data_IF_901826332085
#
_entry.id   IF_901826332085
#
_cell.length_a   1.000
_cell.length_b   1.000
_cell.length_c   1.000
_cell.angle_alpha   90.00
_cell.angle_beta   90.00
_cell.angle_gamma   90.00
#
_symmetry.space_group_name_H-M   'P 1'
#
loop_
_entity.id
_entity.type
_entity.pdbx_description
1 polymer ?
#
# COMPACT_ATOMS: atom_id res chain seq x y z
N UNK A 1 -32.00 1.13 -15.24
CA UNK A 1 -32.73 2.24 -15.96
C UNK A 1 -31.36 3.30 -15.90
N UNK A 2 -30.57 3.56 -17.30
CA UNK A 2 -29.37 3.92 -17.27
C UNK A 2 -29.85 5.42 -17.96
N UNK A 3 -29.37 6.75 -17.07
CA UNK A 3 -30.12 7.82 -16.80
C UNK A 3 -28.88 8.29 -17.86
N UNK A 4 -28.68 8.04 -19.24
CA UNK A 4 -27.76 8.96 -20.12
C UNK A 4 -27.38 10.84 -19.77
N UNK A 5 -27.00 10.96 -19.04
CA UNK A 5 -27.43 12.63 -18.93
C UNK A 5 -26.05 13.17 -19.26
N UNK A 6 -26.56 14.12 -20.65
CA UNK A 6 -25.66 14.43 -22.07
C UNK A 6 -24.81 15.54 -20.82
N UNK A 7 -23.72 16.21 -21.70
CA UNK A 7 -22.79 17.55 -21.34
C UNK A 7 -23.24 18.84 -20.81
N UNK A 8 -24.68 18.95 -20.88
CA UNK A 8 -25.22 20.12 -21.10
C UNK A 8 -26.76 19.99 -20.28
N UNK A 9 -26.69 18.87 -19.59
CA UNK A 9 -28.02 18.64 -18.76
C UNK A 9 -27.94 19.38 -17.61
N UNK A 10 -28.92 20.76 -17.52
CA UNK A 10 -29.48 21.61 -16.20
C UNK A 10 -30.60 20.44 -15.65
N UNK A 11 -30.39 20.24 -14.34
CA UNK A 11 -31.25 19.56 -13.35
C UNK A 11 -32.21 20.51 -12.68
N UNK A 12 -33.48 20.18 -12.82
CA UNK A 12 -34.20 21.47 -12.30
C UNK A 12 -34.75 20.89 -10.64
N UNK A 13 -33.94 21.48 -9.72
CA UNK A 13 -34.17 21.60 -8.41
C UNK A 13 -35.09 22.71 -8.15
N UNK A 14 -36.31 22.69 -8.06
CA UNK A 14 -37.39 23.22 -7.47
C UNK A 14 -37.35 24.96 -8.17
N UNK A 15 -37.23 24.73 -10.02
CA UNK A 15 -37.77 26.19 -10.62
C UNK A 15 -36.85 26.89 -10.63
N UNK A 16 -35.66 27.30 -10.34
CA UNK A 16 -34.37 28.09 -10.45
C UNK A 16 -33.18 27.63 -11.65
N UNK A 17 -32.93 28.89 -11.93
CA UNK A 17 -31.48 28.48 -13.07
C UNK A 17 -30.66 27.50 -12.47
N UNK A 18 -30.09 26.54 -12.00
CA UNK A 18 -29.25 25.41 -11.78
C UNK A 18 -27.98 26.07 -12.16
N UNK A 19 -26.89 25.30 -11.55
CA UNK A 19 -25.73 25.44 -11.57
C UNK A 19 -25.52 23.94 -12.76
N UNK A 20 -24.71 24.20 -13.68
CA UNK A 20 -24.20 22.79 -14.55
C UNK A 20 -23.97 21.60 -13.83
N UNK A 21 -24.17 20.71 -13.67
CA UNK A 21 -24.62 19.33 -13.29
C UNK A 21 -22.40 19.04 -13.38
N UNK A 22 -21.76 19.45 -14.58
CA UNK A 22 -20.00 19.36 -14.22
C UNK A 22 -19.99 20.29 -13.74
N UNK A 23 -20.00 21.36 -13.09
CA UNK A 23 -19.42 22.32 -12.09
C UNK A 23 -20.00 22.02 -10.62
N UNK A 24 -20.97 21.32 -10.61
CA UNK A 24 -21.18 20.40 -9.03
C UNK A 24 -20.36 19.29 -9.60
N UNK A 25 -19.96 18.52 -10.12
CA UNK A 25 -19.16 17.35 -10.09
C UNK A 25 -17.60 18.11 -9.92
N UNK A 26 -17.46 19.59 -10.76
CA UNK A 26 -16.17 19.81 -10.08
C UNK A 26 -15.75 20.43 -9.09
N UNK A 27 -17.07 20.85 -8.31
CA UNK A 27 -16.85 21.80 -6.47
C UNK A 27 -16.72 19.82 -5.84
N UNK A 28 -17.74 19.10 -6.11
CA UNK A 28 -17.97 18.01 -5.09
C UNK A 28 -16.64 17.21 -5.10
N UNK A 29 -15.95 17.10 -6.15
CA UNK A 29 -14.79 16.52 -6.36
C UNK A 29 -13.51 17.33 -5.59
N UNK A 30 -13.42 18.41 -5.13
CA UNK A 30 -12.53 19.09 -4.61
C UNK A 30 -12.70 18.48 -3.10
N UNK A 31 -14.20 18.15 -2.68
CA UNK A 31 -14.32 17.76 -0.99
C UNK A 31 -13.71 16.57 -0.29
N UNK A 32 -13.23 16.51 1.13
CA UNK A 32 -12.66 15.33 1.75
C UNK A 32 -13.54 14.33 1.65
N UNK A 33 -13.18 12.97 1.16
CA UNK A 33 -13.86 12.14 1.43
C UNK A 33 -15.23 12.04 2.40
N UNK A 34 -15.35 12.07 3.40
CA UNK A 34 -16.02 12.24 4.97
C UNK A 34 -17.35 13.31 4.10
N UNK A 35 -17.09 14.44 3.39
CA UNK A 35 -18.30 15.20 3.04
C UNK A 35 -18.72 14.76 1.87
N UNK A 36 -17.91 14.16 0.83
CA UNK A 36 -18.43 13.23 0.03
C UNK A 36 -19.89 12.13 0.30
N UNK A 37 -19.38 11.65 1.31
CA UNK A 37 -20.03 10.11 1.80
C UNK A 37 -21.20 11.19 2.81
N UNK A 38 -21.14 12.28 3.50
CA UNK A 38 -22.39 12.86 3.70
C UNK A 38 -23.58 13.91 2.37
N UNK A 39 -23.14 14.10 1.33
CA UNK A 39 -23.60 14.63 -0.04
C UNK A 39 -24.40 13.41 -0.48
N UNK A 40 -23.83 12.14 -0.49
CA UNK A 40 -24.78 11.24 -1.01
C UNK A 40 -26.16 11.06 -0.27
N UNK A 41 -26.29 11.49 1.39
CA UNK A 41 -26.91 11.56 2.40
C UNK A 41 -28.25 12.55 1.47
N UNK A 42 -28.02 13.96 1.05
CA UNK A 42 -28.12 15.16 0.66
C UNK A 42 -29.60 15.24 -0.18
N UNK A 43 -29.92 14.03 -1.03
CA UNK A 43 -30.90 13.25 -2.38
C UNK A 43 -30.22 12.27 -3.67
N UNK A 44 -31.38 11.62 -3.50
CA UNK A 44 -31.47 10.17 -4.89
C UNK A 44 -30.28 10.92 -5.69
N UNK A 45 -30.58 12.24 -6.27
CA UNK A 45 -29.83 12.43 -7.30
C UNK A 45 -28.61 12.76 -7.14
N UNK A 46 -28.43 13.30 -6.00
CA UNK A 46 -26.81 13.85 -5.41
C UNK A 46 -26.21 11.99 -5.67
N UNK A 47 -27.03 11.22 -5.07
CA UNK A 47 -26.22 9.90 -5.01
C UNK A 47 -26.01 9.54 -6.13
N UNK A 48 -26.99 9.19 -7.15
CA UNK A 48 -26.54 9.44 -8.35
C UNK A 48 -25.27 9.93 -9.43
N UNK A 49 -25.27 10.84 -8.87
CA UNK A 49 -24.34 11.78 -9.68
C UNK A 49 -22.66 11.54 -9.13
N UNK A 50 -22.66 11.31 -7.64
CA UNK A 50 -21.68 11.19 -6.85
C UNK A 50 -21.05 9.44 -7.17
N UNK A 51 -22.15 8.50 -7.83
CA UNK A 51 -21.66 7.36 -8.08
C UNK A 51 -21.81 7.19 -9.76
N UNK A 52 -21.48 8.27 -10.07
CA UNK A 52 -21.46 8.47 -12.10
C UNK A 52 -19.89 7.94 -12.10
N UNK A 53 -19.45 7.11 -13.12
CA UNK A 53 -18.35 6.35 -13.74
C UNK A 53 -17.48 8.04 -14.00
N UNK A 54 -18.27 8.92 -14.40
CA UNK A 54 -16.63 10.03 -14.71
C UNK A 54 -16.88 10.59 -13.56
N UNK A 55 -17.27 11.07 -12.29
CA UNK A 55 -16.97 11.56 -11.29
C UNK A 55 -16.27 10.48 -10.25
N UNK A 56 -16.50 9.34 -10.48
CA UNK A 56 -15.51 8.91 -9.85
C UNK A 56 -13.83 8.92 -10.29
N UNK A 57 -13.53 8.69 -11.19
CA UNK A 57 -12.61 8.82 -12.54
C UNK A 57 -12.21 10.34 -11.98
N UNK A 58 -12.42 11.50 -11.80
CA UNK A 58 -12.25 12.52 -11.86
C UNK A 58 -11.87 13.21 -10.19
N UNK A 59 -13.04 12.69 -9.51
CA UNK A 59 -12.31 12.39 -7.96
C UNK A 59 -11.09 11.32 -7.55
N UNK A 60 -10.89 10.44 -8.21
CA UNK A 60 -9.13 9.47 -8.30
C UNK A 60 -8.36 10.54 -8.92
N UNK A 61 -8.32 10.57 -10.02
CA UNK A 61 -7.52 11.83 -10.43
C UNK A 61 -6.85 12.71 -9.62
N UNK A 62 -7.68 13.78 -8.96
CA UNK A 62 -7.41 14.55 -8.19
C UNK A 62 -6.85 14.05 -6.68
N UNK A 63 -7.40 12.70 -6.03
CA UNK A 63 -6.70 12.52 -5.12
C UNK A 63 -5.46 11.81 -5.24
N UNK A 64 -5.05 11.46 -6.63
CA UNK A 64 -3.80 11.04 -7.18
C UNK A 64 -3.11 12.25 -7.23
N UNK A 65 -3.33 13.38 -7.23
CA UNK A 65 -2.63 14.76 -7.14
C UNK A 65 -2.31 15.48 -6.20
N UNK A 66 -3.15 14.86 -5.05
CA UNK A 66 -3.05 15.12 -3.75
C UNK A 66 -3.26 14.05 -2.52
N UNK A 67 -2.04 13.04 -2.74
CA UNK A 67 -2.37 11.71 -2.11
C UNK A 67 -2.50 11.90 -0.60
N UNK A 68 -2.68 11.63 -0.15
CA UNK A 68 -2.56 11.01 1.77
C UNK A 68 -1.66 10.31 2.14
N UNK A 69 -1.78 10.33 3.50
CA UNK A 69 -1.20 9.37 4.21
C UNK A 69 -2.30 8.44 4.55
N UNK A 70 -2.10 6.94 4.50
CA UNK A 70 -2.75 5.84 4.86
C UNK A 70 -2.22 5.40 6.43
N UNK A 71 -2.87 5.19 7.57
CA UNK A 71 -2.43 4.85 8.91
C UNK A 71 -3.66 3.10 8.84
N UNK A 72 -2.84 1.96 9.22
CA UNK A 72 -3.48 0.69 9.39
C UNK A 72 -3.52 0.15 10.94
N UNK A 73 -4.37 0.56 11.54
CA UNK A 73 -4.17 0.29 13.28
C UNK A 73 -4.85 -1.00 13.36
N UNK A 74 -4.34 -1.97 13.77
CA UNK A 74 -4.45 -3.30 13.77
C UNK A 74 -4.67 -3.24 15.76
N UNK A 75 -5.96 -3.65 15.95
CA UNK A 75 -6.32 -4.38 17.35
C UNK A 75 -7.53 -5.04 17.19
N UNK A 76 -7.33 -5.81 18.34
CA UNK A 76 -8.61 -6.78 18.81
C UNK A 76 -9.40 -7.72 17.52
N UNK A 77 -8.12 -8.37 16.73
CA UNK A 77 -8.86 -8.84 15.84
C UNK A 77 -9.60 -8.12 14.42
N UNK A 78 -8.86 -6.83 14.50
CA UNK A 78 -9.67 -5.37 13.51
C UNK A 78 -8.57 -5.00 13.05
N UNK A 79 -8.61 -4.05 11.92
CA UNK A 79 -8.29 -2.94 11.69
C UNK A 79 -8.44 -2.39 10.95
N UNK A 80 -8.71 -0.68 11.82
CA UNK A 80 -8.77 0.38 11.69
C UNK A 80 -8.16 1.19 10.72
N UNK A 81 -8.70 1.99 9.78
CA UNK A 81 -7.73 2.49 8.58
C UNK A 81 -8.47 3.97 9.22
N UNK A 82 -7.10 4.73 8.84
CA UNK A 82 -7.18 6.68 8.91
C UNK A 82 -6.66 7.03 8.48
N UNK A 83 -7.08 8.43 7.08
CA UNK A 83 -5.98 9.23 6.32
C UNK A 83 -6.19 10.62 6.60
N UNK A 84 -4.62 10.87 6.17
CA UNK A 84 -4.44 12.27 6.78
C UNK A 84 -3.87 13.01 5.41
N UNK A 85 -3.63 14.09 4.67
CA UNK A 85 -3.59 14.77 3.78
C UNK A 85 -1.87 14.97 3.67
N UNK A 86 -1.54 14.31 2.88
CA UNK A 86 0.23 14.02 2.39
C UNK A 86 0.82 15.76 2.25
N UNK A 87 1.15 16.02 3.41
CA UNK A 87 2.31 17.34 2.89
C UNK A 87 3.14 17.18 1.60
N UNK A 88 3.01 18.19 0.35
CA UNK A 88 3.84 18.37 -0.78
C UNK A 88 5.12 19.26 -0.39
N UNK A 89 4.79 20.43 0.16
CA UNK A 89 5.90 21.03 0.60
C UNK A 89 6.40 21.03 1.82
N UNK A 90 7.46 21.04 2.25
CA UNK A 90 7.56 21.54 3.63
C UNK A 90 8.41 22.60 4.05
N UNK A 91 7.88 23.19 4.56
CA UNK A 91 8.71 24.36 5.44
C UNK A 91 8.67 24.09 6.85
N UNK A 92 10.03 24.90 7.20
CA UNK A 92 9.98 24.32 8.67
C UNK A 92 9.47 25.39 9.77
N UNK A 93 8.72 26.43 8.96
CA UNK A 93 7.43 26.81 9.85
C UNK A 93 6.36 26.33 9.47
N UNK A 94 5.69 25.18 8.91
CA UNK A 94 4.48 24.29 8.64
C UNK A 94 4.60 23.51 9.41
N UNK A 95 5.40 23.77 10.88
CA UNK A 95 4.70 22.48 12.11
C UNK A 95 3.50 22.69 12.81
N UNK A 96 2.54 22.48 12.18
CA UNK A 96 0.85 21.73 12.05
C UNK A 96 0.89 20.49 12.63
N UNK A 97 0.15 20.23 13.42
CA UNK A 97 -0.03 18.59 13.90
C UNK A 97 -0.77 18.19 12.98
N UNK A 98 -0.79 16.95 12.39
CA UNK A 98 -1.62 16.02 11.40
C UNK A 98 -2.62 15.66 11.82
N UNK A 99 -4.00 15.76 11.72
CA UNK A 99 -5.00 15.30 11.94
C UNK A 99 -5.54 13.79 11.24
N UNK A 100 -4.73 12.76 11.79
CA UNK A 100 -5.35 11.27 11.07
C UNK A 100 -7.02 11.61 11.45
N UNK A 101 -8.08 11.41 9.96
CA UNK A 101 -9.38 11.22 10.51
C UNK A 101 -10.33 9.52 9.79
N UNK A 102 -10.80 9.38 11.25
CA UNK A 102 -11.26 8.03 10.81
C UNK A 102 -12.14 7.60 9.28
N UNK A 103 -11.79 6.50 8.63
CA UNK A 103 -12.18 6.42 7.78
C UNK A 103 -12.99 4.63 7.83
N UNK A 104 -12.54 4.01 8.16
CA UNK A 104 -13.20 2.47 8.41
C UNK A 104 -12.84 1.65 9.16
N UNK A 105 -13.21 0.59 9.73
CA UNK A 105 -12.79 -0.98 9.82
C UNK A 105 -12.94 -1.99 9.22
N UNK A 106 -12.03 -3.05 9.26
CA UNK A 106 -12.52 -4.18 8.51
C UNK A 106 -12.21 -5.44 9.71
N UNK A 107 -13.23 -6.22 10.32
CA UNK A 107 -12.78 -7.43 11.41
C UNK A 107 -12.40 -8.62 10.91
N UNK A 108 -11.45 -9.29 11.09
CA UNK A 108 -10.94 -10.16 10.53
C UNK A 108 -11.24 -11.30 11.85
N UNK A 109 -11.06 -12.92 11.35
CA UNK A 109 -11.47 -13.68 12.74
C UNK A 109 -10.04 -14.68 12.73
N UNK A 110 -8.96 -14.17 13.65
CA UNK A 110 -7.47 -14.73 13.26
C UNK A 110 -6.99 -13.69 14.58
N UNK A 111 -5.62 -14.64 14.59
CA UNK A 111 -4.92 -14.02 15.94
C UNK A 111 -3.71 -13.23 15.10
N UNK A 112 -3.22 -12.97 14.14
CA UNK A 112 -2.64 -12.59 13.27
C UNK A 112 -2.78 -11.77 11.77
N UNK A 113 -2.96 -10.93 11.42
CA UNK A 113 -2.87 -10.06 9.54
C UNK A 113 -1.94 -9.14 9.47
N UNK A 114 -1.21 -9.87 8.03
CA UNK A 114 -0.74 -9.25 7.03
C UNK A 114 -1.30 -8.24 6.27
N UNK A 115 -0.99 -7.38 6.29
CA UNK A 115 -1.37 -6.23 5.43
C UNK A 115 -0.73 -5.99 4.19
N UNK A 116 -1.11 -6.23 3.17
CA UNK A 116 0.21 -5.84 1.68
C UNK A 116 -0.71 -4.44 1.42
N UNK A 117 0.45 -3.50 1.28
CA UNK A 117 -0.06 -2.18 1.20
C UNK A 117 -0.42 -1.53 -0.01
N UNK A 118 -1.44 -0.55 0.28
CA UNK A 118 -2.04 0.49 -0.75
C UNK A 118 -1.68 -0.30 -2.08
N UNK A 119 -2.83 -0.59 -3.01
CA UNK A 119 -2.12 -0.11 -4.65
C UNK A 119 -3.74 -0.18 -5.35
N UNK A 120 -3.30 1.21 -5.88
CA UNK A 120 -4.97 1.96 -6.05
C UNK A 120 -6.11 2.27 -5.50
N UNK A 121 -5.83 2.79 -4.02
CA UNK A 121 -6.88 2.71 -3.31
C UNK A 121 -7.17 1.72 -2.21
N UNK A 122 -6.93 0.14 -2.85
CA UNK A 122 -7.04 -1.31 -2.17
C UNK A 122 -6.11 -1.60 -1.49
N UNK A 123 -6.45 -2.04 -0.34
CA UNK A 123 -5.34 -3.11 0.31
C UNK A 123 -6.01 -4.40 0.88
N UNK A 124 -5.34 -5.47 0.96
CA UNK A 124 -5.40 -6.46 1.15
C UNK A 124 -4.93 -7.23 2.60
N UNK A 125 -5.63 -7.78 2.94
CA UNK A 125 -5.55 -8.53 4.28
C UNK A 125 -5.80 -10.07 3.87
N UNK A 126 -4.43 -10.45 4.65
CA UNK A 126 -4.44 -12.12 4.93
C UNK A 126 -4.21 -11.90 6.42
N UNK A 127 -5.23 -12.95 6.35
CA UNK A 127 -4.94 -13.76 8.09
C UNK A 127 -5.20 -15.45 8.48
N UNK A 128 -4.68 -15.95 9.33
CA UNK A 128 -5.20 -17.08 9.58
C UNK A 128 -6.36 -17.41 10.35
N UNK A 129 -7.32 -18.44 10.33
CA UNK A 129 -8.52 -18.14 10.87
C UNK A 129 -8.48 -18.88 11.62
N UNK A 130 -9.35 -18.93 12.68
CA UNK A 130 -9.50 -19.47 14.24
C UNK A 130 -10.27 -21.08 14.02
N UNK A 131 -10.75 -21.06 13.24
CA UNK A 131 -11.83 -22.26 12.88
C UNK A 131 -11.37 -22.90 12.00
N UNK A 132 -10.33 -22.72 11.00
CA UNK A 132 -10.10 -23.22 9.91
C UNK A 132 -8.98 -23.17 9.83
N UNK A 133 -7.78 -24.35 9.79
CA UNK A 133 -6.93 -24.65 9.47
C UNK A 133 -6.60 -23.85 7.84
N UNK A 134 -7.60 -23.18 7.46
CA UNK A 134 -7.29 -21.69 6.29
C UNK A 134 -6.86 -20.48 6.38
N UNK A 135 -6.82 -19.90 5.69
CA UNK A 135 -6.23 -18.69 5.78
C UNK A 135 -7.37 -17.61 5.13
N UNK A 136 -7.68 -16.60 5.53
CA UNK A 136 -8.68 -15.67 5.49
C UNK A 136 -7.97 -14.79 4.38
N UNK A 137 -8.59 -14.03 3.17
CA UNK A 137 -8.13 -13.14 2.63
C UNK A 137 -9.52 -12.25 2.16
N UNK A 138 -8.99 -10.78 2.51
CA UNK A 138 -10.00 -9.86 2.22
C UNK A 138 -9.74 -8.48 1.78
N UNK A 139 -9.93 -8.31 0.23
CA UNK A 139 -9.55 -6.92 -0.52
C UNK A 139 -10.69 -6.14 0.20
N UNK A 140 -10.10 -4.78 0.64
CA UNK A 140 -11.08 -4.11 1.53
C UNK A 140 -10.10 -2.50 0.72
N UNK A 141 -11.01 -1.62 0.20
CA UNK A 141 -11.05 -0.21 0.20
C UNK A 141 -10.96 0.54 1.94
N UNK A 142 -10.71 1.21 2.32
CA UNK A 142 -10.24 1.77 3.30
C UNK A 142 -11.05 3.13 3.21
N UNK A 143 -11.20 3.24 2.23
CA UNK A 143 -12.42 5.04 2.24
C UNK A 143 -13.52 5.03 2.20
N UNK A 144 -13.87 3.78 1.52
CA UNK A 144 -15.31 3.94 1.65
C UNK A 144 -15.83 2.66 2.56
N UNK A 145 -14.90 1.50 2.98
CA UNK A 145 -15.11 0.41 3.93
C UNK A 145 -15.62 -0.71 3.44
N UNK A 146 -15.78 -0.90 2.07
CA UNK A 146 -16.06 -1.74 1.16
C UNK A 146 -14.95 -3.16 0.88
N UNK A 147 -15.54 -4.19 1.31
CA UNK A 147 -14.77 -5.53 1.74
C UNK A 147 -14.96 -6.62 0.50
N UNK A 148 -14.39 -7.18 -0.19
CA UNK A 148 -14.49 -8.01 -0.94
C UNK A 148 -13.79 -9.73 -0.10
N UNK A 149 -14.69 -10.64 0.63
CA UNK A 149 -13.77 -11.89 0.72
C UNK A 149 -13.55 -12.18 -0.03
N UNK A 150 -12.19 -13.33 -0.64
CA UNK A 150 -11.94 -14.08 -1.63
C UNK A 150 -12.13 -15.57 -1.30
N UNK A 151 -12.22 -16.02 -2.41
CA UNK A 151 -12.53 -17.61 -2.26
C UNK A 151 -11.38 -18.40 -1.48
N UNK A 152 -11.56 -18.54 -0.23
CA UNK A 152 -11.12 -19.84 0.63
C UNK A 152 -9.95 -20.49 -0.36
N UNK A 153 -8.80 -20.95 -0.17
CA UNK A 153 -8.25 -22.01 -1.02
C UNK A 153 -7.75 -23.28 0.39
N UNK A 154 -8.68 -24.15 0.00
CA UNK A 154 -8.01 -25.40 0.52
C UNK A 154 -6.57 -25.60 0.47
N UNK A 155 -6.11 -25.43 1.92
CA UNK A 155 -4.53 -25.33 2.28
C UNK A 155 -4.38 -26.90 2.52
N UNK A 156 -3.69 -27.38 1.81
CA UNK A 156 -2.62 -28.36 2.18
C UNK A 156 -2.66 -28.95 3.09
N UNK A 157 -3.07 -30.18 3.83
CA UNK A 157 -2.93 -30.54 5.02
C UNK A 157 -1.61 -30.68 5.84
N UNK A 158 -1.75 -30.07 6.63
CA UNK A 158 0.31 -29.99 7.32
C UNK A 158 0.77 -28.65 7.81
N UNK A 159 0.72 -27.07 7.38
CA UNK A 159 1.12 -26.02 6.93
C UNK A 159 1.25 -25.17 8.11
N UNK A 160 1.49 -25.69 9.79
CA UNK A 160 1.55 -24.72 10.33
C UNK A 160 2.01 -23.23 10.94
N UNK A 161 2.85 -22.79 9.74
CA UNK A 161 3.11 -21.38 10.08
C UNK A 161 2.43 -20.63 9.04
N UNK A 162 1.87 -19.25 10.01
CA UNK A 162 1.22 -18.13 9.81
C UNK A 162 2.07 -17.36 8.41
N UNK A 163 3.35 -17.41 8.30
CA UNK A 163 4.02 -16.85 7.17
C UNK A 163 4.18 -18.08 5.58
N UNK A 164 3.29 -18.87 5.73
CA UNK A 164 3.26 -19.99 4.76
C UNK A 164 3.13 -19.58 3.72
N UNK A 165 1.59 -18.70 3.47
CA UNK A 165 0.36 -17.97 2.52
C UNK A 165 0.12 -16.91 2.64
N UNK A 166 0.58 -15.95 1.48
CA UNK A 166 0.62 -14.57 1.52
C UNK A 166 -0.06 -14.02 -0.09
N UNK A 167 -0.85 -12.96 0.56
CA UNK A 167 -1.62 -12.09 -0.86
C UNK A 167 -0.88 -11.18 -0.74
N UNK A 168 -0.28 -10.37 -2.36
CA UNK A 168 0.44 -9.35 -2.44
C UNK A 168 -0.98 -8.78 -3.86
N UNK A 169 -1.15 -7.46 -2.95
CA UNK A 169 -1.91 -6.85 -4.18
C UNK A 169 -1.03 -6.16 -5.19
N UNK A 170 -1.43 -6.66 -6.61
CA UNK A 170 -0.46 -5.41 -7.70
C UNK A 170 -2.20 -5.40 -8.53
N UNK A 171 -1.57 -4.26 -9.76
CA UNK A 171 -2.41 -3.40 -10.36
C UNK A 171 -1.68 -3.63 -11.99
N UNK A 172 -2.58 -3.41 -12.60
CA UNK A 172 -2.06 -3.87 -14.26
C UNK A 172 -2.84 -2.10 -14.56
N UNK A 173 -1.68 -1.45 -15.00
CA UNK A 173 -1.79 0.18 -15.45
C UNK A 173 -2.53 0.32 -16.74
N UNK A 174 -2.12 -0.41 -17.50
CA UNK A 174 -3.09 -0.38 -19.03
C UNK A 174 -4.35 -0.89 -19.17
N UNK A 175 -4.41 -2.31 -18.58
CA UNK A 175 -5.72 -2.79 -18.30
C UNK A 175 -6.90 -2.46 -16.85
N UNK A 176 -6.07 -1.59 -16.25
CA UNK A 176 -6.92 -0.76 -15.24
C UNK A 176 -7.33 -1.94 -14.17
N UNK A 177 -6.28 -3.20 -14.00
CA UNK A 177 -7.17 -4.19 -13.26
C UNK A 177 -6.48 -4.26 -12.15
N UNK A 178 -6.99 -4.32 -10.93
CA UNK A 178 -6.47 -4.95 -9.68
C UNK A 178 -6.31 -6.33 -10.12
N UNK A 179 -5.43 -7.07 -9.15
CA UNK A 179 -4.95 -8.61 -9.44
C UNK A 179 -4.63 -8.67 -8.33
N UNK A 180 -4.52 -10.23 -8.10
CA UNK A 180 -3.75 -10.52 -6.25
C UNK A 180 -3.13 -12.09 -6.26
N UNK A 181 -1.67 -11.67 -5.84
CA UNK A 181 -1.02 -12.85 -5.81
C UNK A 181 -0.89 -13.91 -4.89
N UNK A 182 -1.66 -14.48 -4.52
CA UNK A 182 -1.49 -15.81 -3.33
C UNK A 182 0.03 -16.46 -3.81
N UNK A 183 1.35 -16.55 -2.52
CA UNK A 183 2.06 -18.26 -2.74
C UNK A 183 1.51 -18.16 -1.77
N UNK A 184 1.76 -19.64 -1.91
CA UNK A 184 1.54 -20.70 -0.91
C UNK A 184 2.90 -21.32 -0.80
N UNK A 185 3.52 -21.91 0.42
CA UNK A 185 4.46 -23.05 0.55
C UNK A 185 3.98 -24.18 0.43
N UNK A 186 4.50 -25.11 -0.98
CA UNK A 186 4.11 -26.83 -0.92
C UNK A 186 4.91 -27.11 -0.81
N UNK A 187 5.09 -28.75 -0.50
CA UNK A 187 5.90 -29.73 0.08
C UNK A 187 6.04 -30.62 -1.60
N UNK A 188 7.22 -30.24 -2.09
CA UNK A 188 7.21 -31.23 -3.63
C UNK A 188 7.69 -32.26 -3.46
N UNK A 189 7.37 -33.56 -3.11
CA UNK A 189 7.51 -34.59 -2.77
C UNK A 189 8.74 -35.16 -3.59
N UNK A 190 8.14 -34.98 -4.66
CA UNK A 190 9.04 -35.73 -6.03
C UNK A 190 10.68 -35.03 -5.80
N UNK A 191 10.94 -34.23 -5.00
CA UNK A 191 12.11 -33.61 -5.09
C UNK A 191 12.55 -33.38 -3.67
N UNK A 192 11.54 -33.41 -2.54
CA UNK A 192 11.66 -33.22 -0.84
C UNK A 192 11.80 -32.17 -0.78
N UNK A 193 11.22 -30.69 -1.54
CA UNK A 193 11.67 -29.52 -1.46
C UNK A 193 10.58 -28.58 -1.30
N UNK A 194 10.37 -27.66 -0.36
CA UNK A 194 9.06 -26.52 -0.52
C UNK A 194 9.50 -25.66 -1.05
N UNK A 195 8.53 -25.74 -2.17
CA UNK A 195 8.21 -24.20 -3.27
C UNK A 195 6.85 -23.52 -3.25
N UNK A 196 6.94 -22.23 -3.41
CA UNK A 196 6.02 -21.98 -4.21
C UNK A 196 4.76 -22.21 -4.51
N UNK A 197 3.76 -22.57 -4.51
CA UNK A 197 2.72 -22.07 -5.41
C UNK A 197 2.29 -21.08 -5.90
N UNK A 198 2.09 -20.40 -6.88
CA UNK A 198 1.55 -19.38 -7.54
C UNK A 198 0.12 -19.41 -8.25
N UNK A 199 -0.80 -18.58 -7.36
CA UNK A 199 -2.28 -18.45 -7.89
C UNK A 199 -2.65 -16.83 -7.96
N UNK A 200 -3.27 -16.43 -9.04
CA UNK A 200 -3.83 -15.29 -9.62
C UNK A 200 -4.93 -15.07 -9.44
N UNK A 201 -5.54 -14.20 -8.99
CA UNK A 201 -7.05 -13.49 -9.43
C UNK A 201 -7.16 -12.65 -9.41
N UNK A 202 -8.25 -12.04 -11.03
CA UNK A 202 -8.20 -10.97 -11.27
C UNK A 202 -9.61 -10.03 -10.33
N UNK A 203 -9.02 -8.59 -10.09
CA UNK A 203 -10.92 -8.20 -8.92
C UNK A 203 -11.62 -7.73 -10.33
N UNK A 204 -12.67 -7.59 -9.88
CA UNK A 204 -13.81 -6.82 -10.97
C UNK A 204 -14.29 -7.51 -11.84
N UNK A 205 -14.12 -8.55 -12.35
CA UNK A 205 -14.50 -9.67 -13.06
C UNK A 205 -16.08 -10.25 -12.46
N UNK A 206 -16.71 -10.96 -13.05
CA UNK A 206 -18.23 -11.57 -13.05
C UNK A 206 -18.28 -12.71 -11.68
N UNK A 207 -17.29 -13.42 -12.19
CA UNK A 207 -16.75 -14.60 -10.90
C UNK A 207 -15.26 -14.40 -10.76
N UNK A 208 -15.22 -14.72 -9.66
CA UNK A 208 -14.24 -14.25 -9.26
C UNK A 208 -13.40 -15.95 -9.07
N UNK A 209 -12.54 -15.97 -9.73
CA UNK A 209 -11.71 -17.75 -9.58
C UNK A 209 -10.12 -17.41 -9.57
N UNK A 210 -9.48 -18.25 -8.54
CA UNK A 210 -7.61 -18.53 -8.44
C UNK A 210 -7.74 -19.26 -9.93
N UNK A 211 -6.49 -18.97 -11.09
CA UNK A 211 -5.99 -18.85 -11.89
C UNK A 211 -4.82 -19.36 -11.30
N UNK A 212 -4.11 -21.32 -11.26
CA UNK A 212 -2.28 -20.95 -11.43
C UNK A 212 -1.83 -20.85 -12.43
N UNK A 213 -0.53 -19.86 -12.00
CA UNK A 213 0.56 -19.54 -12.93
C UNK A 213 1.81 -19.97 -12.71
N UNK A 214 2.34 -20.36 -13.70
CA UNK A 214 3.36 -20.92 -14.00
C UNK A 214 5.21 -20.18 -13.52
N UNK A 215 5.53 -20.41 -12.82
CA UNK A 215 6.62 -19.92 -11.99
C UNK A 215 8.39 -20.90 -12.88
N UNK A 216 8.78 -20.87 -13.62
CA UNK A 216 9.86 -22.03 -14.38
C UNK A 216 10.79 -21.62 -13.15
N UNK A 217 11.45 -21.60 -11.75
CA UNK A 217 12.28 -21.26 -10.79
C UNK A 217 11.60 -21.39 -9.99
N UNK A 218 11.84 -22.45 -8.77
CA UNK A 218 11.52 -22.81 -7.78
C UNK A 218 11.99 -21.98 -6.43
N UNK A 219 11.07 -21.49 -6.18
CA UNK A 219 12.25 -20.10 -4.97
C UNK A 219 10.64 -20.02 -3.52
N UNK A 220 11.69 -19.62 -2.17
CA UNK A 220 10.19 -19.52 -1.43
C UNK A 220 9.95 -17.85 -0.93
N UNK A 221 8.86 -17.68 -0.58
CA UNK A 221 9.04 -15.81 -0.18
C UNK A 221 8.76 -15.74 0.64
N UNK A 222 9.40 -14.04 1.04
CA UNK A 222 9.16 -13.72 2.24
C UNK A 222 7.90 -12.71 2.41
N UNK A 223 8.08 -12.13 3.72
CA UNK A 223 6.61 -11.65 4.06
C UNK A 223 6.73 -10.06 3.48
N UNK A 224 7.62 -9.53 2.66
CA UNK A 224 7.75 -8.28 1.79
C UNK A 224 7.59 -8.08 0.35
N UNK A 225 6.49 -7.25 0.16
CA UNK A 225 6.62 -7.19 -1.31
C UNK A 225 5.64 -5.56 -1.66
N UNK A 226 6.20 -5.33 -2.80
CA UNK A 226 5.96 -3.26 -3.04
C UNK A 226 5.15 -3.74 -5.01
N UNK A 227 4.21 -3.00 -5.27
CA UNK A 227 3.84 -2.92 -6.31
C UNK A 227 4.43 -1.49 -7.28
N UNK A 228 5.11 -1.53 -8.41
CA UNK A 228 5.34 -0.25 -8.71
C UNK A 228 5.15 -0.54 -10.10
N UNK A 229 5.19 0.79 -10.64
CA UNK A 229 4.29 0.91 -12.33
C UNK A 229 4.18 -0.57 -12.61
N UNK A 230 3.21 -1.08 -12.36
CA UNK A 230 2.85 -3.00 -12.97
C UNK A 230 3.47 -3.70 -12.77
N UNK A 231 4.51 -3.77 -12.14
CA UNK A 231 5.61 -4.57 -11.63
C UNK A 231 5.93 -4.78 -9.75
N UNK A 232 5.86 -6.25 -9.77
CA UNK A 232 5.27 -6.40 -8.43
C UNK A 232 6.74 -7.01 -8.04
N UNK A 233 7.43 -6.30 -7.19
CA UNK A 233 8.99 -6.87 -6.43
C UNK A 233 8.46 -7.32 -4.95
N UNK A 234 9.31 -8.67 -4.61
CA UNK A 234 9.44 -9.25 -3.43
C UNK A 234 10.39 -10.14 -3.56
N UNK A 235 10.94 -10.42 -2.41
CA UNK A 235 12.16 -10.83 -2.12
C UNK A 235 11.89 -12.20 -2.06
N UNK A 236 12.71 -13.13 -2.83
CA UNK A 236 12.81 -14.59 -2.36
C UNK A 236 13.81 -15.11 -2.36
N UNK A 237 14.29 -16.73 -2.05
CA UNK A 237 15.37 -17.09 -1.84
C UNK A 237 15.36 -18.56 -3.05
N UNK A 238 16.32 -19.21 -3.58
CA UNK A 238 15.81 -20.34 -4.67
C UNK A 238 15.92 -21.73 -4.19
N UNK A 239 15.05 -22.16 -4.04
CA UNK A 239 15.02 -23.53 -3.31
C UNK A 239 16.44 -24.54 -3.52
N UNK A 240 17.01 -25.04 -4.75
CA UNK A 240 17.79 -25.51 -4.79
C UNK A 240 19.21 -24.61 -4.42
N UNK A 241 19.30 -23.47 -4.86
CA UNK A 241 21.06 -22.81 -4.28
C UNK A 241 20.89 -22.17 -3.30
N UNK A 242 19.45 -21.82 -2.83
CA UNK A 242 19.47 -20.56 -1.29
C UNK A 242 20.27 -19.53 -2.06
N UNK A 243 20.56 -18.98 -3.04
CA UNK A 243 20.69 -17.44 -3.36
C UNK A 243 19.56 -16.56 -2.99
N UNK A 244 19.87 -15.84 -2.81
CA UNK A 244 18.51 -14.19 -2.24
C UNK A 244 18.38 -13.91 -3.82
N UNK A 245 17.22 -13.61 -4.24
CA UNK A 245 16.91 -12.91 -5.57
C UNK A 245 15.73 -11.67 -5.32
N UNK A 246 15.54 -10.95 -6.18
CA UNK A 246 14.66 -10.35 -6.28
C UNK A 246 13.64 -10.93 -7.56
N UNK A 247 12.22 -11.35 -7.18
CA UNK A 247 11.18 -11.80 -7.88
C UNK A 247 10.05 -10.48 -8.54
N UNK A 248 10.50 -10.52 -9.53
CA UNK A 248 9.73 -9.49 -10.21
C UNK A 248 8.41 -9.84 -10.88
N UNK A 249 7.36 -9.88 -11.23
CA UNK A 249 5.85 -10.39 -11.41
C UNK A 249 5.33 -9.57 -12.40
N UNK A 250 5.10 -9.11 -13.55
CA UNK A 250 4.66 -8.03 -14.33
C UNK A 250 3.04 -8.00 -14.43
N UNK A 251 2.79 -7.07 -14.55
CA UNK A 251 0.82 -6.97 -14.20
C UNK A 251 0.40 -7.74 -15.34
N UNK A 252 0.81 -7.83 -17.09
CA UNK A 252 0.33 -7.74 -18.37
C UNK A 252 0.42 -8.99 -18.43
N UNK A 253 1.75 -9.19 -18.46
CA UNK A 253 2.02 -10.85 -19.01
C UNK A 253 1.65 -11.75 -18.11
N UNK A 254 2.10 -11.74 -17.00
CA UNK A 254 1.61 -12.76 -15.83
C UNK A 254 3.30 -13.76 -15.62
N UNK A 255 4.17 -12.46 -16.19
CA UNK A 255 5.56 -13.39 -16.29
C UNK A 255 6.06 -13.00 -15.39
N UNK A 256 6.97 -14.51 -14.83
CA UNK A 256 8.28 -14.04 -13.61
C UNK A 256 9.41 -13.88 -14.30
N UNK A 257 10.07 -12.65 -13.76
CA UNK A 257 11.66 -12.43 -13.96
C UNK A 257 12.62 -12.51 -12.85
N UNK A 258 13.54 -12.74 -12.75
CA UNK A 258 14.29 -12.71 -11.21
C UNK A 258 15.79 -11.36 -11.55
N UNK A 259 16.14 -10.80 -10.35
CA UNK A 259 17.25 -10.06 -10.43
C UNK A 259 18.33 -10.70 -9.17
N UNK A 260 19.36 -10.70 -9.52
CA UNK A 260 20.45 -11.55 -8.71
C UNK A 260 20.92 -10.21 -7.61
N UNK A 261 21.04 -11.15 -6.57
CA UNK A 261 21.40 -9.84 -5.77
C UNK A 261 23.12 -10.30 -5.30
N UNK A 262 23.77 -9.32 -5.63
CA UNK A 262 25.75 -9.30 -5.50
C UNK A 262 25.23 -9.65 -3.76
N UNK A 263 26.34 -10.34 -3.20
CA UNK A 263 26.84 -10.38 -1.70
C UNK A 263 26.39 -9.17 -0.42
N UNK A 264 27.16 -7.71 -1.40
CA UNK A 264 26.92 -6.55 -0.85
C UNK A 264 25.54 -5.89 -0.69
N UNK A 265 24.40 -6.37 -1.33
CA UNK A 265 22.95 -6.09 -1.72
C UNK A 265 22.23 -7.23 -0.53
N UNK A 266 23.08 -8.26 -0.39
CA UNK A 266 22.15 -9.25 0.73
C UNK A 266 21.25 -8.18 1.87
N UNK A 267 21.66 -8.07 2.86
CA UNK A 267 21.95 -7.06 4.10
C UNK A 267 20.78 -5.69 3.71
N UNK A 268 20.67 -5.11 2.74
CA UNK A 268 19.88 -4.21 2.28
C UNK A 268 18.52 -4.80 1.83
N UNK A 269 18.46 -5.90 1.05
CA UNK A 269 17.44 -6.72 0.81
C UNK A 269 16.67 -6.92 1.75
N UNK A 270 16.85 -7.81 2.91
CA UNK A 270 17.02 -8.38 3.99
C UNK A 270 16.45 -7.76 5.11
N UNK A 271 17.22 -6.55 5.09
CA UNK A 271 16.43 -5.90 6.39
C UNK A 271 15.97 -4.46 6.09
N UNK A 272 16.34 -3.83 4.51
CA UNK A 272 15.69 -2.45 4.97
C UNK A 272 14.20 -2.49 4.12
N UNK A 273 13.78 -1.14 3.96
CA UNK A 273 12.39 -0.81 3.79
C UNK A 273 12.03 -0.99 2.32
N UNK A 274 11.36 -1.54 1.77
CA UNK A 274 10.80 -1.36 0.55
C UNK A 274 10.15 -0.11 -0.42
N UNK A 275 10.55 0.61 -1.17
CA UNK A 275 10.32 1.88 -1.96
C UNK A 275 9.82 1.48 -2.93
N UNK A 276 8.89 2.94 -3.49
CA UNK A 276 9.16 3.17 -4.75
C UNK A 276 9.66 4.51 -5.01
N UNK A 277 11.08 4.24 -5.51
CA UNK A 277 12.02 5.41 -5.91
C UNK A 277 11.79 5.84 -6.80
N UNK A 278 11.24 7.19 -7.12
CA UNK A 278 10.42 7.31 -8.68
C UNK A 278 9.76 6.49 -9.55
N UNK A 279 9.29 5.40 -9.74
CA UNK A 279 9.40 4.28 -10.37
C UNK A 279 10.32 3.46 -10.50
N UNK A 280 11.35 3.19 -9.48
CA UNK A 280 12.46 2.43 -9.40
C UNK A 280 12.12 1.25 -8.10
N UNK A 281 12.66 0.15 -7.93
CA UNK A 281 12.75 -0.17 -6.34
C UNK A 281 13.90 -0.16 -6.06
N UNK A 282 13.87 0.50 -4.61
CA UNK A 282 14.85 0.92 -3.95
C UNK A 282 14.47 0.34 -2.53
N UNK A 283 15.61 0.30 -1.90
CA UNK A 283 15.66 -0.02 -0.38
C UNK A 283 15.96 0.91 0.15
N UNK A 284 15.34 1.16 1.32
CA UNK A 284 16.11 2.57 2.66
C UNK A 284 16.01 1.80 3.76
N UNK A 285 17.43 2.45 4.90
CA UNK A 285 18.20 1.44 5.25
C UNK A 285 18.60 2.57 6.49
N UNK A 286 18.94 2.21 7.83
CA UNK A 286 19.91 2.88 8.67
C UNK A 286 20.35 1.97 9.77
N UNK A 287 22.08 2.07 8.99
CA UNK A 287 23.36 1.05 9.45
C UNK A 287 22.59 -0.18 9.48
N UNK A 288 21.93 -1.27 8.66
CA UNK A 288 21.40 -2.46 8.22
C UNK A 288 20.32 -2.51 8.97
N UNK A 289 19.56 -1.41 9.20
CA UNK A 289 17.86 -1.45 9.78
C UNK A 289 16.48 -0.65 9.04
N UNK A 290 15.74 -1.50 8.44
CA UNK A 290 14.57 -0.68 8.70
C UNK A 290 14.33 0.28 9.45
N UNK A 291 14.51 0.52 10.38
CA UNK A 291 14.58 1.99 11.28
C UNK A 291 15.38 2.51 11.91
N UNK A 292 15.02 3.95 12.21
CA UNK A 292 16.50 4.75 12.39
C UNK A 292 15.89 4.95 13.74
N UNK A 293 17.12 5.47 14.86
CA UNK A 293 16.97 5.71 16.34
C UNK A 293 18.30 6.73 16.23
N UNK A 294 17.83 7.44 17.86
CA UNK A 294 18.67 8.05 18.59
C UNK A 294 20.68 7.94 17.74
N UNK A 295 20.97 6.81 17.54
CA UNK A 295 22.34 5.73 17.34
C UNK A 295 22.56 6.62 15.75
N UNK A 296 21.57 6.79 15.05
CA UNK A 296 21.40 6.53 13.43
C UNK A 296 22.30 7.57 12.94
N UNK A 297 23.25 7.59 12.18
CA UNK A 297 24.17 8.72 12.29
C UNK A 297 24.10 8.93 10.25
N UNK A 298 23.39 8.13 9.74
CA UNK A 298 23.04 8.29 7.84
C UNK A 298 22.33 7.91 8.31
N UNK A 299 21.10 7.53 6.88
CA UNK A 299 20.05 6.94 5.76
C UNK A 299 20.85 6.26 4.52
N UNK A 300 20.59 5.06 4.20
CA UNK A 300 21.73 4.27 3.01
C UNK A 300 19.94 4.33 1.95
N UNK A 301 20.19 4.65 1.14
CA UNK A 301 19.25 4.54 0.07
C UNK A 301 19.91 3.36 -1.23
N UNK A 302 20.05 2.34 -1.12
CA UNK A 302 20.11 1.52 -2.60
C UNK A 302 18.85 1.40 -3.89
N UNK A 303 19.16 2.16 -4.90
CA UNK A 303 18.36 1.53 -6.15
C UNK A 303 18.80 0.85 -6.76
N UNK A 304 18.07 0.28 -7.58
CA UNK A 304 18.33 -0.83 -8.60
C UNK A 304 18.42 0.11 -9.99
N UNK A 305 19.13 0.30 -11.11
CA UNK A 305 19.19 0.98 -11.90
C UNK A 305 18.19 0.34 -13.47
N UNK A 306 17.96 1.04 -14.43
CA UNK A 306 16.89 0.83 -15.40
C UNK A 306 17.92 0.56 -16.80
N UNK A 307 19.12 0.19 -16.65
CA UNK A 307 20.14 -0.75 -17.76
C UNK A 307 19.95 -2.25 -17.97
N UNK A 308 20.31 -2.37 -19.34
CA UNK A 308 20.24 -3.94 -19.31
C UNK A 308 21.25 -4.55 -18.27
N UNK A 309 21.99 -4.35 -17.70
CA UNK A 309 23.11 -4.54 -16.59
C UNK A 309 22.60 -4.47 -15.19
N UNK A 310 21.87 -3.87 -14.94
CA UNK A 310 20.43 -4.09 -13.17
C UNK A 310 21.70 -3.13 -12.16
N UNK A 311 22.63 -2.23 -12.84
CA UNK A 311 23.56 -1.61 -12.22
C UNK A 311 22.60 -0.83 -10.83
N UNK A 312 23.11 -1.57 -9.72
CA UNK A 312 23.19 -1.12 -8.03
C UNK A 312 23.37 -0.03 -7.33
N UNK A 313 22.75 1.33 -7.24
CA UNK A 313 23.63 2.40 -7.03
C UNK A 313 23.10 2.77 -5.31
N UNK A 314 24.24 2.89 -4.50
CA UNK A 314 23.91 3.43 -3.10
C UNK A 314 24.31 5.15 -2.71
N UNK A 315 22.90 5.76 -1.89
CA UNK A 315 23.44 7.15 -1.60
C UNK A 315 23.06 6.83 -0.24
N UNK A 316 24.21 7.67 0.07
CA UNK A 316 24.02 8.09 1.71
C UNK A 316 24.14 9.54 2.08
N UNK A 317 23.11 9.17 3.02
CA UNK A 317 22.65 10.65 3.66
C UNK A 317 23.04 10.66 5.03
N UNK A 318 24.17 11.76 5.30
CA UNK A 318 24.63 11.99 6.48
C UNK A 318 23.91 12.89 7.45
N UNK A 319 23.25 12.18 9.01
CA UNK A 319 21.68 12.95 9.70
C UNK A 319 22.65 14.46 9.92
N UNK A 320 21.80 15.34 9.72
CA UNK A 320 22.12 16.61 11.10
C UNK A 320 22.16 16.42 12.80
N UNK A 321 23.02 16.94 12.78
CA UNK A 321 23.39 17.37 14.18
C UNK A 321 22.13 16.96 15.43
N UNK A 322 21.33 18.10 15.07
CA UNK A 322 19.51 18.10 15.48
C UNK A 322 19.25 16.62 15.37
N UNK A 323 19.10 15.57 14.54
CA UNK A 323 18.72 14.33 14.48
C UNK A 323 18.63 13.86 16.06
N UNK A 324 19.87 13.63 16.84
CA UNK A 324 20.19 13.25 18.04
C UNK A 324 19.08 13.89 19.16
N UNK A 325 18.58 15.06 18.97
CA UNK A 325 17.69 15.86 19.71
C UNK A 325 16.65 15.68 19.73
N UNK A 326 16.00 14.96 18.27
CA UNK A 326 14.69 14.80 17.87
C UNK A 326 13.74 13.70 18.02
N UNK A 327 14.95 12.33 17.61
CA UNK A 327 14.76 11.11 17.72
C UNK A 327 15.68 10.39 19.41
N UNK A 328 14.43 9.83 20.05
CA UNK A 328 15.04 9.49 21.01
C UNK A 328 14.56 8.00 20.80
N UNK A 329 13.42 7.34 20.19
CA UNK A 329 12.59 5.75 19.67
C UNK A 329 13.24 5.67 18.66
N UNK A 330 12.90 4.14 18.51
CA UNK A 330 12.83 3.52 17.14
C UNK A 330 11.28 4.23 15.85
N UNK A 331 11.97 4.48 14.90
CA UNK A 331 10.96 5.28 14.03
C UNK A 331 11.07 4.07 12.91
N UNK A 332 9.93 3.77 12.34
CA UNK A 332 10.29 2.77 10.73
C UNK A 332 9.98 3.91 9.61
N UNK A 333 10.75 3.39 8.44
CA UNK A 333 10.93 4.23 7.69
C UNK A 333 9.29 4.16 6.89
N UNK A 334 8.38 5.06 6.33
CA UNK A 334 7.58 4.51 5.61
C UNK A 334 7.87 4.56 4.03
N UNK A 335 9.04 5.48 3.39
CA UNK A 335 8.84 5.56 2.17
C UNK A 335 9.69 7.02 2.27
N UNK A 336 9.54 7.00 0.62
CA UNK A 336 9.95 8.87 0.34
C UNK A 336 8.44 9.62 -0.16
N UNK A 337 8.75 11.29 0.04
CA UNK A 337 7.52 11.78 -0.66
C UNK A 337 8.31 12.60 -1.77
N UNK A 338 7.72 12.26 -3.06
CA UNK A 338 8.54 12.99 -3.91
C UNK A 338 9.94 12.30 -4.12
N UNK A 339 11.10 13.09 -4.13
CA UNK A 339 12.55 12.62 -4.42
C UNK A 339 13.45 12.76 -3.38
N UNK A 340 12.85 14.05 -2.33
CA UNK A 340 13.84 14.43 -1.55
C UNK A 340 13.51 14.63 0.46
N UNK A 341 12.24 14.18 0.11
CA UNK A 341 11.80 13.68 1.87
C UNK A 341 11.58 12.27 2.32
N UNK A 342 12.42 12.10 2.89
CA UNK A 342 12.22 10.77 3.61
C UNK A 342 11.37 10.74 5.05
N UNK A 343 10.27 9.74 4.94
CA UNK A 343 9.01 9.90 6.01
C UNK A 343 9.25 8.56 6.79
N UNK A 344 9.09 8.96 7.88
CA UNK A 344 9.99 7.99 9.23
C UNK A 344 8.05 8.51 10.48
N UNK A 345 7.99 7.23 11.06
CA UNK A 345 6.89 7.19 11.50
C UNK A 345 7.52 6.16 13.15
N UNK A 346 6.25 7.11 14.27
CA UNK A 346 6.75 6.76 15.48
C UNK A 346 5.37 5.29 15.46
N UNK A 347 5.21 4.19 15.52
CA UNK A 347 4.34 3.67 16.02
C UNK A 347 2.64 4.12 16.38
N UNK A 348 3.12 5.19 16.81
CA UNK A 348 1.23 5.68 17.78
C UNK A 348 1.63 7.58 17.71
N UNK A 349 2.60 8.18 17.55
CA UNK A 349 2.30 9.42 18.00
C UNK A 349 3.00 10.68 17.17
N UNK A 350 3.63 10.14 16.26
CA UNK A 350 4.32 11.41 15.39
C UNK A 350 5.18 11.02 13.94
N UNK A 351 5.54 11.68 12.98
CA UNK A 351 5.87 11.68 11.93
C UNK A 351 7.26 12.46 11.80
N UNK A 352 7.92 11.91 11.09
CA UNK A 352 9.15 12.71 10.73
C UNK A 352 9.40 12.50 9.50
N UNK A 353 9.45 14.12 8.98
CA UNK A 353 9.92 14.43 7.39
C UNK A 353 11.11 14.85 7.44
N UNK A 354 12.26 14.42 6.78
CA UNK A 354 13.80 14.40 6.46
C UNK A 354 13.63 15.03 5.37
N UNK A 355 13.83 16.25 4.99
CA UNK A 355 14.51 16.65 3.90
C UNK A 355 16.10 16.93 3.20
N UNK A 356 16.43 15.85 2.57
CA UNK A 356 17.89 15.34 2.06
C UNK A 356 18.51 16.86 1.70
N UNK A 357 17.93 17.17 0.86
CA UNK A 357 18.20 18.89 -0.07
C UNK A 357 18.45 20.08 1.01
N UNK A 358 17.87 20.12 1.97
CA UNK A 358 17.95 21.54 2.68
C UNK A 358 18.43 20.36 4.29
N UNK A 359 18.53 19.41 4.22
CA UNK A 359 19.00 18.72 5.43
C UNK A 359 18.11 19.38 6.50
N UNK A 360 17.18 18.92 6.52
CA UNK A 360 16.28 19.37 7.51
C UNK A 360 15.07 18.87 7.95
N UNK A 361 15.11 19.29 9.28
CA UNK A 361 13.75 18.03 9.53
C UNK A 361 12.89 18.15 10.65
N UNK A 362 11.34 17.91 10.26
CA UNK A 362 10.33 18.25 10.70
C UNK A 362 9.85 17.27 11.24
N UNK A 363 8.82 17.45 12.24
CA UNK A 363 8.41 16.45 13.72
C UNK A 363 7.29 16.97 13.70
N UNK A 364 6.10 16.15 13.61
CA UNK A 364 4.74 16.49 13.50
C UNK A 364 4.04 15.36 14.15
N UNK A 365 3.28 15.91 15.18
CA UNK A 365 2.63 14.98 15.77
C UNK A 365 1.52 14.38 15.32
N UNK A 366 0.56 13.18 15.29
CA UNK A 366 -0.53 12.52 14.64
C UNK A 366 -1.37 12.61 15.79
N UNK A 367 -2.66 13.60 15.45
CA UNK A 367 -4.24 13.25 16.49
C UNK A 367 -4.62 12.54 15.90
N UNK A 368 -5.91 12.05 16.72
CA UNK A 368 -6.96 10.95 15.57
C UNK A 368 -6.76 9.97 16.15
N UNK A 369 -5.53 9.46 16.68
CA UNK A 369 -4.73 7.55 16.66
C UNK A 369 -4.87 7.64 18.04
N UNK A 370 -4.88 8.48 19.16
CA UNK A 370 -4.61 8.35 20.58
C UNK A 370 -5.86 7.42 21.27
N UNK A 371 -7.16 7.67 21.01
CA UNK A 371 -8.04 6.91 21.51
C UNK A 371 -8.51 5.33 21.42
N UNK A 372 -7.16 5.35 20.33
CA UNK A 372 -7.83 3.58 19.71
C UNK A 372 -6.60 2.01 20.47
N UNK A 373 -5.56 2.94 21.44
CA UNK A 373 -4.61 1.98 21.84
C UNK A 373 -4.22 0.63 20.51
N UNK A 374 -3.96 0.95 19.71
CA UNK A 374 -3.31 0.00 18.57
C UNK A 374 -2.00 -0.91 19.38
N UNK A 375 -2.61 -2.23 19.03
CA UNK A 375 -0.71 -3.12 18.89
C UNK A 375 0.00 -2.60 17.97
N UNK A 376 -0.52 -2.09 16.56
CA UNK A 376 0.71 -1.50 15.74
C UNK A 376 -0.03 -0.74 14.73
N UNK A 377 0.44 0.42 14.55
CA UNK A 377 -0.19 1.01 13.11
C UNK A 377 1.33 1.19 12.04
N UNK A 378 0.63 0.61 11.08
CA UNK A 378 1.16 0.64 9.57
C UNK A 378 1.00 1.67 8.82
N UNK A 379 2.08 2.60 8.59
CA UNK A 379 1.67 3.95 7.83
C UNK A 379 2.40 3.81 5.95
N UNK A 380 1.53 4.03 5.17
CA UNK A 380 1.68 4.06 3.98
C UNK A 380 1.68 5.87 3.27
N UNK A 381 2.65 5.98 2.62
CA UNK A 381 2.42 7.53 1.83
C UNK A 381 1.43 6.99 0.38
N UNK A 382 1.97 8.48 -0.87
CA UNK A 382 0.91 8.04 -1.50
C UNK A 382 -0.46 7.39 -1.73
N UNK A 383 -1.29 7.46 -0.92
CA UNK A 383 -2.30 6.23 -0.80
C UNK A 383 -3.31 7.39 -1.14
N UNK A 384 -3.85 6.88 -2.38
CA UNK A 384 -4.63 7.59 -3.21
C UNK A 384 -6.29 7.17 -2.63
N UNK A 385 -7.23 7.78 -2.29
CA UNK A 385 -8.81 7.89 -1.88
C UNK A 385 -9.84 7.35 -3.29
N UNK A 386 -10.11 6.37 -3.02
CA UNK A 386 -10.97 5.95 -4.24
C UNK A 386 -12.24 6.26 -4.02
N UNK A 387 -13.19 6.09 -4.61
CA UNK A 387 -14.95 5.79 -4.18
C UNK A 387 -15.47 4.80 -5.16
N UNK A 388 -14.41 4.03 -5.87
CA UNK A 388 -14.69 2.87 -6.30
C UNK A 388 -15.13 1.86 -5.82
N UNK A 389 -16.10 0.67 -6.24
CA UNK A 389 -16.38 -0.92 -5.25
C UNK A 389 -15.68 -1.76 -5.53
#
# INVERSE_FOLDING_TARGET
MELQLNRRSKILLNGRENLPIDLVMEILSRLPLKSIGRCCCVSKLWASILGLPYFLDLFATRSSARPHMLFACRRDGKVLFFSAPQPQNFDVNSSSDVTANYLSRVSYDGSYCYISGPVHGLVCLTFKDNKESSKGHIICNPSTGQTLTLPQLESMVGVRSPYKAISLLWYDPTDKKGKVLFMEEDVDHSISLVVLKHKVMTLGTQKLEWRRTKCCIPHYSYVKGICINGVLYYRSVRAYTHDSVIVCFDARSEEFSFIEVETTFKVPLICGQYINYNGKFGLLLSQGWDYADEASSSFELVVIGDSENQEWSTRKYVLPPTWKNMVKEKLGFVGFIGTHTIVLTHPSSYIIYYNIEKNTIVKVSIQGLDGFKCFEVLTFVDYVEDLRA
#
